data_IF_464992377798
#
_entry.id   IF_464992377798
#
_cell.length_a   1.000
_cell.length_b   1.000
_cell.length_c   1.000
_cell.angle_alpha   90.00
_cell.angle_beta   90.00
_cell.angle_gamma   90.00
#
_symmetry.space_group_name_H-M   'P 1'
#
loop_
_entity.id
_entity.type
_entity.pdbx_description
1 polymer ?
#
# COMPACT_ATOMS: atom_id res chain seq x y z
N UNK A 1 17.11 -13.21 16.52
CA UNK A 1 16.24 -12.29 17.48
C UNK A 1 15.35 -11.92 16.61
N UNK A 2 13.90 -12.66 17.00
CA UNK A 2 12.66 -12.29 16.01
C UNK A 2 12.70 -10.57 16.13
N UNK A 3 12.42 -10.04 14.79
CA UNK A 3 11.94 -8.38 14.34
C UNK A 3 10.33 -8.37 14.74
N UNK A 4 10.21 -7.67 15.91
CA UNK A 4 8.53 -7.37 15.88
C UNK A 4 8.53 -6.09 15.15
N UNK A 5 8.33 -6.31 14.03
CA UNK A 5 7.96 -4.76 13.02
C UNK A 5 6.63 -4.84 13.17
N UNK A 6 6.00 -3.84 14.31
CA UNK A 6 4.49 -3.41 14.28
C UNK A 6 4.59 -1.79 13.34
N UNK A 7 3.57 -1.96 12.31
CA UNK A 7 3.09 -0.78 11.78
C UNK A 7 2.26 0.46 12.45
N UNK A 8 2.72 1.65 11.95
CA UNK A 8 2.78 3.29 12.94
C UNK A 8 1.38 3.11 13.46
N UNK A 9 0.43 2.09 12.84
CA UNK A 9 -0.74 2.47 13.34
C UNK A 9 -0.71 1.55 14.51
N UNK A 10 -0.30 0.94 15.20
CA UNK A 10 -0.62 -0.46 16.00
C UNK A 10 -0.95 -1.90 15.53
N UNK A 11 -1.47 -1.73 14.39
CA UNK A 11 -1.70 -3.58 14.53
C UNK A 11 -0.72 -4.59 13.91
N UNK A 12 -0.51 -5.67 14.90
CA UNK A 12 -0.01 -6.13 15.09
C UNK A 12 -0.17 -7.16 13.85
N UNK A 13 0.70 -7.78 13.00
CA UNK A 13 1.02 -8.58 12.04
C UNK A 13 1.59 -9.83 12.53
N UNK A 14 0.70 -11.02 11.57
CA UNK A 14 1.63 -12.52 12.30
C UNK A 14 2.53 -13.05 10.94
N UNK A 15 3.80 -12.74 11.52
CA UNK A 15 4.88 -13.24 9.99
C UNK A 15 5.29 -14.95 9.65
N UNK A 16 6.05 -15.48 8.79
CA UNK A 16 6.00 -16.20 8.87
C UNK A 16 7.49 -17.02 9.15
N UNK A 17 7.49 -18.02 10.54
CA UNK A 17 8.56 -18.72 10.94
C UNK A 17 10.11 -18.57 9.91
N UNK A 18 10.12 -18.73 8.44
CA UNK A 18 10.65 -18.96 7.67
C UNK A 18 11.23 -17.61 7.46
N UNK A 19 10.24 -16.66 7.02
CA UNK A 19 10.53 -15.51 6.26
C UNK A 19 9.77 -14.30 7.20
N UNK A 20 10.69 -13.91 7.84
CA UNK A 20 9.79 -12.73 8.74
C UNK A 20 10.12 -11.07 8.35
N UNK A 21 10.02 -11.09 6.89
CA UNK A 21 9.12 -10.32 5.56
C UNK A 21 7.69 -10.66 5.02
N UNK A 22 7.56 -11.95 5.28
CA UNK A 22 5.96 -12.66 5.00
C UNK A 22 5.04 -12.17 5.79
N UNK A 23 4.25 -11.24 5.63
CA UNK A 23 2.62 -11.55 6.66
C UNK A 23 2.17 -12.86 6.06
N UNK A 24 1.70 -13.38 7.45
CA UNK A 24 0.48 -14.25 7.00
C UNK A 24 -0.81 -14.14 7.40
N UNK A 25 -1.23 -13.17 8.13
CA UNK A 25 -2.33 -12.97 8.97
C UNK A 25 -2.23 -11.58 9.83
N UNK A 26 -3.17 -10.86 10.36
CA UNK A 26 -3.51 -9.72 11.38
C UNK A 26 -4.42 -9.81 12.01
N UNK A 27 -4.68 -9.02 13.26
CA UNK A 27 -5.22 -9.38 14.62
C UNK A 27 -6.51 -8.10 13.90
N UNK A 28 -6.41 -7.54 13.12
CA UNK A 28 -7.50 -6.52 12.78
C UNK A 28 -7.03 -5.86 11.45
N UNK A 29 -8.39 -6.34 10.76
CA UNK A 29 -8.48 -6.33 9.15
C UNK A 29 -9.46 -4.63 9.21
N UNK A 30 -9.21 -4.27 8.24
CA UNK A 30 -10.62 -2.93 7.62
C UNK A 30 -11.32 -3.60 6.44
N UNK A 31 -12.73 -3.60 6.89
CA UNK A 31 -13.60 -3.75 5.92
C UNK A 31 -13.71 -3.00 5.14
N UNK A 32 -12.91 -3.01 3.96
CA UNK A 32 -13.35 -1.47 3.06
C UNK A 32 -14.68 -2.24 1.67
N UNK A 33 -15.24 -3.70 1.82
CA UNK A 33 -16.43 -4.02 1.56
C UNK A 33 -16.74 -4.68 1.77
N UNK A 34 -18.30 -4.78 2.20
CA UNK A 34 -19.52 -6.15 2.73
C UNK A 34 -20.45 -5.57 1.91
N UNK A 35 -20.71 -7.10 0.98
CA UNK A 35 -21.72 -7.11 -0.01
C UNK A 35 -22.16 -8.40 0.35
N UNK A 36 -22.82 -8.71 -1.13
CA UNK A 36 -23.55 -9.95 -1.21
C UNK A 36 -23.80 -10.51 -2.62
N UNK A 37 -23.50 -11.55 -3.41
CA UNK A 37 -23.65 -12.37 -4.27
C UNK A 37 -24.38 -13.10 -4.75
N UNK A 38 -25.67 -13.06 -5.16
CA UNK A 38 -26.84 -14.40 -5.73
C UNK A 38 -27.14 -14.76 -7.03
N UNK A 39 -27.40 -15.99 -7.45
CA UNK A 39 -28.06 -15.77 -8.47
C UNK A 39 -28.61 -14.82 -9.16
N UNK A 40 -28.35 -15.27 -10.68
CA UNK A 40 -28.95 -13.60 -11.54
C UNK A 40 -27.99 -12.61 -11.58
N UNK A 41 -26.92 -12.51 -10.35
CA UNK A 41 -26.14 -11.31 -10.34
C UNK A 41 -25.07 -11.63 -11.99
N UNK A 42 -24.38 -10.47 -12.80
CA UNK A 42 -23.58 -10.69 -13.84
C UNK A 42 -22.41 -11.02 -13.10
N UNK A 43 -22.31 -12.32 -13.69
CA UNK A 43 -20.79 -13.13 -13.55
C UNK A 43 -20.65 -13.93 -12.31
N UNK A 44 -22.24 -14.25 -11.65
CA UNK A 44 -22.09 -15.30 -10.43
C UNK A 44 -21.69 -16.19 -11.20
N UNK A 45 -21.72 -16.91 -11.93
CA UNK A 45 -21.19 -18.02 -12.11
C UNK A 45 -19.68 -18.12 -12.05
N UNK A 46 -19.23 -17.21 -12.62
CA UNK A 46 -17.75 -17.15 -12.89
C UNK A 46 -17.00 -16.68 -11.61
N UNK A 47 -18.04 -16.28 -10.65
CA UNK A 47 -17.24 -15.90 -9.06
C UNK A 47 -17.39 -16.50 -8.29
N UNK A 48 -18.75 -17.46 -8.66
CA UNK A 48 -18.57 -18.67 -7.33
C UNK A 48 -17.97 -20.04 -8.16
N UNK A 49 -17.03 -20.18 -9.39
CA UNK A 49 -16.15 -20.93 -9.68
C UNK A 49 -15.50 -20.99 -8.90
N UNK A 50 -14.25 -20.42 -7.95
CA UNK A 50 -13.33 -20.76 -7.18
C UNK A 50 -13.90 -21.78 -6.20
N UNK A 51 -15.33 -21.18 -5.68
CA UNK A 51 -15.71 -22.13 -4.07
C UNK A 51 -16.13 -23.64 -4.60
N UNK A 52 -16.72 -23.35 -5.76
CA UNK A 52 -16.69 -24.75 -6.80
C UNK A 52 -15.86 -25.84 -6.89
N UNK A 53 -14.57 -25.47 -7.36
CA UNK A 53 -13.89 -25.86 -7.53
C UNK A 53 -12.33 -26.38 -6.08
N UNK A 54 -13.04 -25.61 -5.17
CA UNK A 54 -12.91 -26.37 -4.00
C UNK A 54 -13.70 -27.17 -2.53
N UNK A 55 -14.51 -27.39 -3.55
CA UNK A 55 -16.22 -28.20 -2.80
C UNK A 55 -16.51 -27.13 -1.83
N UNK A 56 -16.61 -26.06 -1.58
CA UNK A 56 -17.15 -25.25 -0.72
C UNK A 56 -18.16 -24.08 -1.44
N UNK A 57 -18.62 -24.11 -3.01
CA UNK A 57 -20.30 -24.13 -3.65
C UNK A 57 -20.86 -24.69 -2.70
N UNK A 58 -21.83 -24.22 -1.06
CA UNK A 58 -22.86 -25.30 -0.71
C UNK A 58 -23.89 -24.19 -0.30
N UNK A 59 -24.15 -23.01 -0.71
CA UNK A 59 -25.52 -22.04 -0.65
C UNK A 59 -26.10 -21.84 -1.98
N UNK A 60 -27.01 -22.54 -2.53
CA UNK A 60 -27.93 -22.30 -3.73
C UNK A 60 -28.43 -20.83 -3.29
N UNK A 61 -28.83 -19.89 -2.41
CA UNK A 61 -29.28 -18.69 -2.43
C UNK A 61 -28.19 -17.96 -2.52
N UNK A 62 -26.89 -17.94 -2.59
CA UNK A 62 -25.65 -17.12 -2.96
C UNK A 62 -24.94 -16.80 -1.55
N UNK A 63 -24.01 -15.97 -1.42
CA UNK A 63 -23.06 -15.71 -0.47
C UNK A 63 -23.10 -14.55 -0.02
N UNK A 64 -22.92 -14.24 1.51
CA UNK A 64 -22.58 -12.94 1.83
C UNK A 64 -21.08 -12.68 1.71
N UNK A 65 -20.13 -11.51 1.47
CA UNK A 65 -18.83 -11.13 1.43
C UNK A 65 -18.88 -10.22 2.01
N UNK A 66 -17.08 -10.43 2.65
CA UNK A 66 -16.39 -9.48 3.65
C UNK A 66 -15.51 -9.44 2.98
N UNK A 67 -14.88 -8.27 2.14
CA UNK A 67 -13.59 -8.42 1.66
C UNK A 67 -12.68 -7.38 2.67
N UNK A 68 -11.56 -8.42 3.42
CA UNK A 68 -10.47 -8.00 4.32
C UNK A 68 -8.98 -7.20 3.91
N UNK A 69 -8.90 -6.54 4.56
CA UNK A 69 -8.02 -6.00 4.27
C UNK A 69 -6.64 -5.63 5.35
N UNK A 70 -5.44 -5.48 5.15
CA UNK A 70 -4.70 -4.60 6.13
C UNK A 70 -3.38 -4.35 4.99
N UNK A 71 -2.98 -3.51 5.69
CA UNK A 71 -1.23 -3.27 4.50
C UNK A 71 -0.77 -4.02 3.99
N UNK A 72 -0.47 -5.14 4.89
CA UNK A 72 0.71 -6.64 4.34
C UNK A 72 -0.68 -7.79 4.41
N UNK A 73 -1.90 -7.46 3.85
CA UNK A 73 -2.52 -8.68 3.80
C UNK A 73 -4.04 -8.67 3.95
N UNK A 74 -4.57 -9.12 2.93
CA UNK A 74 -5.78 -9.06 2.51
C UNK A 74 -6.73 -10.92 2.21
N UNK A 75 -7.62 -10.31 2.54
CA UNK A 75 -8.55 -12.11 2.42
C UNK A 75 -9.75 -11.63 2.19
N UNK A 76 -10.74 -12.53 1.66
CA UNK A 76 -12.25 -12.75 1.26
C UNK A 76 -12.93 -14.17 2.05
N UNK A 77 -13.94 -13.11 3.05
CA UNK A 77 -15.03 -13.91 3.29
C UNK A 77 -16.07 -14.63 2.28
N UNK A 78 -16.31 -15.59 2.76
CA UNK A 78 -17.93 -15.63 2.01
C UNK A 78 -18.50 -16.63 3.35
N UNK A 79 -19.81 -16.51 3.20
CA UNK A 79 -20.79 -16.98 4.44
C UNK A 79 -22.08 -16.51 3.44
N UNK A 80 -23.06 -16.91 4.82
CA UNK A 80 -24.70 -16.81 4.89
C UNK A 80 -24.59 -15.15 3.91
N UNK A 81 -26.00 -14.84 3.13
CA UNK A 81 -26.67 -13.64 3.31
C UNK A 81 -26.82 -12.89 4.37
N UNK A 82 -27.92 -13.44 5.31
CA UNK A 82 -28.24 -13.44 6.34
C UNK A 82 -27.49 -12.88 7.84
N UNK A 83 -26.40 -13.85 7.60
CA UNK A 83 -25.12 -13.10 8.52
C UNK A 83 -24.67 -11.67 7.87
N UNK A 84 -24.72 -11.43 7.15
CA UNK A 84 -23.90 -10.27 6.23
C UNK A 84 -24.89 -9.28 6.39
N UNK A 85 -25.94 -9.44 5.95
CA UNK A 85 -26.93 -8.33 6.17
C UNK A 85 -27.33 -8.23 7.87
N UNK A 86 -27.26 -9.00 8.65
CA UNK A 86 -27.45 -8.64 10.31
C UNK A 86 -25.99 -7.96 10.57
N UNK A 87 -24.70 -8.27 10.09
CA UNK A 87 -23.53 -7.83 10.45
C UNK A 87 -24.14 -6.22 10.10
N UNK A 88 -24.28 -5.99 8.49
CA UNK A 88 -24.48 -4.43 7.98
C UNK A 88 -25.10 -3.40 8.62
N UNK A 89 -26.29 -4.13 9.31
CA UNK A 89 -27.89 -3.73 9.98
C UNK A 89 -26.99 -3.31 11.68
N UNK A 90 -26.17 -4.25 11.80
CA UNK A 90 -25.72 -4.23 13.47
C UNK A 90 -24.42 -3.06 13.54
N UNK A 91 -23.86 -3.03 12.21
CA UNK A 91 -22.60 -2.03 12.45
C UNK A 91 -22.46 -0.74 12.78
N UNK A 92 -23.77 -0.29 12.71
CA UNK A 92 -23.96 1.51 12.54
C UNK A 92 -22.85 2.40 13.10
N UNK A 93 -22.61 1.59 14.66
CA UNK A 93 -21.37 2.90 14.97
C UNK A 93 -20.16 2.19 14.83
N UNK A 94 -19.97 0.89 13.87
CA UNK A 94 -18.85 0.10 14.28
C UNK A 94 -18.31 -0.78 14.76
N UNK A 95 -19.23 -1.12 15.98
CA UNK A 95 -18.82 -1.90 17.74
C UNK A 95 -19.91 -3.75 17.14
N UNK A 96 -20.07 -3.67 16.00
CA UNK A 96 -21.04 -5.19 15.86
C UNK A 96 -19.95 -5.99 15.90
N UNK A 97 -19.83 -7.47 15.93
CA UNK A 97 -19.40 -8.15 16.27
C UNK A 97 -19.51 -9.28 15.39
N UNK A 98 -18.41 -10.31 14.93
CA UNK A 98 -18.67 -10.71 13.36
C UNK A 98 -17.78 -12.00 14.12
N UNK A 99 -18.68 -13.47 13.50
CA UNK A 99 -18.27 -14.77 13.88
C UNK A 99 -17.43 -15.39 12.45
N UNK A 100 -16.73 -15.38 12.57
CA UNK A 100 -16.04 -15.94 10.71
C UNK A 100 -15.83 -17.30 10.87
N UNK A 101 -16.18 -18.11 11.73
CA UNK A 101 -16.27 -19.38 11.79
C UNK A 101 -17.52 -19.70 11.13
N UNK A 102 -18.36 -19.63 10.41
CA UNK A 102 -19.43 -19.21 9.78
C UNK A 102 -20.15 -19.38 8.33
N UNK A 103 -18.73 -19.62 7.98
CA UNK A 103 -18.14 -19.34 6.67
C UNK A 103 -16.65 -20.10 6.02
N UNK A 104 -16.20 -19.23 4.79
CA UNK A 104 -15.14 -20.07 4.34
C UNK A 104 -14.30 -19.23 3.90
N UNK A 105 -12.91 -18.43 4.66
CA UNK A 105 -12.10 -17.55 4.32
C UNK A 105 -11.10 -17.92 3.50
N UNK A 106 -10.96 -17.18 2.56
CA UNK A 106 -9.59 -17.41 1.34
C UNK A 106 -8.93 -16.19 1.52
N UNK A 107 -7.47 -16.33 1.63
CA UNK A 107 -6.05 -15.75 1.48
C UNK A 107 -6.24 -15.00 0.07
N UNK A 108 -5.98 -13.72 0.05
CA UNK A 108 -6.26 -12.42 -0.71
C UNK A 108 -7.46 -12.52 -1.83
N UNK A 109 -8.16 -11.39 -2.47
CA UNK A 109 -9.22 -11.01 -2.64
C UNK A 109 -9.21 -12.06 -4.12
N UNK A 110 -10.08 -12.39 -4.70
CA UNK A 110 -11.00 -12.86 -5.42
C UNK A 110 -10.15 -12.20 -7.18
N UNK A 111 -10.01 -12.18 -8.18
CA UNK A 111 -9.66 -11.45 -9.40
C UNK A 111 -10.22 -12.74 -10.63
N UNK A 112 -10.87 -11.66 -11.79
CA UNK A 112 -10.81 -12.21 -13.10
C UNK A 112 -12.35 -11.82 -13.39
N UNK A 113 -13.24 -12.50 -13.97
CA UNK A 113 -14.20 -12.12 -14.65
C UNK A 113 -15.49 -12.33 -13.81
N UNK A 114 -16.35 -11.37 -13.21
CA UNK A 114 -17.22 -10.92 -12.54
C UNK A 114 -16.81 -9.80 -11.41
N UNK A 115 -15.57 -10.62 -10.58
CA UNK A 115 -14.94 -9.53 -9.79
C UNK A 115 -14.22 -8.79 -10.21
N UNK A 116 -13.80 -8.72 -11.48
CA UNK A 116 -13.59 -7.07 -11.79
C UNK A 116 -14.24 -5.86 -12.13
N UNK A 117 -15.48 -6.30 -12.73
CA UNK A 117 -16.72 -5.40 -12.11
C UNK A 117 -17.34 -4.97 -10.96
N UNK A 118 -16.99 -6.18 -10.23
CA UNK A 118 -17.84 -6.50 -8.70
C UNK A 118 -16.46 -5.53 -7.79
N UNK A 119 -15.70 -5.42 -7.68
CA UNK A 119 -14.65 -4.93 -6.99
C UNK A 119 -14.35 -3.32 -7.63
N UNK A 120 -14.18 -2.49 -6.60
CA UNK A 120 -14.10 -1.29 -6.75
C UNK A 120 -12.16 -1.40 -7.09
N UNK A 121 -11.79 -0.34 -8.14
CA UNK A 121 -10.20 -0.24 -7.90
C UNK A 121 -9.41 0.23 -7.08
N UNK A 122 -9.87 1.22 -6.25
CA UNK A 122 -9.39 2.04 -4.87
C UNK A 122 -10.28 1.50 -3.70
N UNK A 123 -9.26 1.26 -2.50
CA UNK A 123 -9.85 1.17 -1.19
C UNK A 123 -9.33 1.58 -0.36
N UNK A 124 -7.94 1.53 -0.49
CA UNK A 124 -7.40 2.26 1.04
C UNK A 124 -7.73 3.96 1.04
N UNK A 125 -7.28 4.56 0.78
CA UNK A 125 -7.13 6.23 0.35
C UNK A 125 -8.79 6.48 0.07
N UNK A 126 -10.29 6.66 0.42
CA UNK A 126 -11.17 6.99 -0.27
C UNK A 126 -11.54 8.79 0.13
N UNK A 127 -12.18 9.40 -0.91
CA UNK A 127 -12.41 10.93 -0.40
C UNK A 127 -13.63 10.83 0.33
N UNK A 128 -14.67 10.00 -0.11
CA UNK A 128 -15.80 10.33 0.67
C UNK A 128 -15.69 9.20 2.57
N UNK A 129 -14.31 8.79 2.30
CA UNK A 129 -13.94 8.02 3.78
C UNK A 129 -13.24 9.32 4.48
N UNK A 130 -13.18 10.51 4.13
CA UNK A 130 -12.32 11.41 4.33
C UNK A 130 -10.66 11.71 4.56
N UNK A 131 -10.44 10.90 3.24
CA UNK A 131 -9.03 10.96 2.57
C UNK A 131 -9.05 12.80 1.45
N UNK A 132 -8.15 12.65 1.77
CA UNK A 132 -8.21 13.68 0.79
C UNK A 132 -8.16 13.87 -0.54
N UNK A 133 -8.13 13.05 -1.60
CA UNK A 133 -8.47 12.34 -2.77
C UNK A 133 -8.62 10.85 -2.66
N UNK A 134 -9.05 10.06 -3.78
CA UNK A 134 -9.24 8.74 -3.61
C UNK A 134 -7.71 8.30 -4.56
N UNK A 135 -7.21 7.14 -3.73
CA UNK A 135 -5.77 6.51 -3.76
C UNK A 135 -5.23 7.69 -3.33
N UNK A 136 -4.96 8.48 -2.69
CA UNK A 136 -3.72 9.96 -2.14
C UNK A 136 -3.93 9.72 -0.71
N UNK A 137 -2.71 9.29 -0.11
CA UNK A 137 -2.26 9.22 1.19
C UNK A 137 -1.51 8.04 1.57
N UNK A 138 -1.33 8.21 3.46
CA UNK A 138 -0.57 6.97 3.22
C UNK A 138 -1.27 6.00 3.66
N UNK A 139 -0.50 4.77 3.51
CA UNK A 139 -1.22 3.01 3.78
C UNK A 139 -0.64 2.87 4.87
N UNK A 140 0.79 3.13 5.84
CA UNK A 140 1.44 2.53 6.58
C UNK A 140 2.60 3.00 6.78
N UNK A 141 3.09 3.06 7.47
CA UNK A 141 4.90 3.31 8.01
C UNK A 141 5.77 2.20 9.03
N UNK A 142 6.77 2.45 9.22
CA UNK A 142 7.09 1.32 9.83
C UNK A 142 8.60 2.30 10.41
N UNK A 143 8.60 2.00 11.59
CA UNK A 143 9.77 2.61 12.25
C UNK A 143 11.07 2.16 11.74
N UNK A 144 12.39 3.12 11.51
CA UNK A 144 13.58 2.77 11.52
C UNK A 144 14.27 1.77 12.78
N UNK A 145 15.06 1.15 12.27
CA UNK A 145 15.32 0.13 13.36
C UNK A 145 17.17 0.75 14.02
N UNK A 146 17.79 1.55 12.74
CA UNK A 146 18.89 1.73 12.82
C UNK A 146 19.26 3.01 13.01
N UNK A 147 18.37 3.90 12.98
CA UNK A 147 18.24 5.18 12.69
C UNK A 147 16.94 5.72 13.39
N UNK A 148 17.17 6.33 14.43
CA UNK A 148 16.30 7.20 15.70
C UNK A 148 15.40 8.30 14.39
N UNK A 149 13.96 7.86 14.92
CA UNK A 149 12.88 9.69 14.14
C UNK A 149 12.53 9.29 12.91
N UNK A 150 13.62 7.99 12.33
CA UNK A 150 13.15 7.77 10.63
C UNK A 150 11.76 6.55 10.82
N UNK A 151 11.55 6.26 9.21
CA UNK A 151 10.85 5.83 9.11
C UNK A 151 11.07 5.28 7.63
N UNK A 152 10.43 3.99 7.57
CA UNK A 152 9.98 3.65 6.07
C UNK A 152 8.39 3.70 5.61
N UNK A 153 7.92 4.76 4.40
CA UNK A 153 6.57 5.12 4.42
C UNK A 153 5.91 4.36 3.48
N UNK A 154 4.74 3.47 3.38
CA UNK A 154 4.29 2.97 1.96
C UNK A 154 2.92 4.14 1.82
N UNK A 155 2.95 4.73 0.62
CA UNK A 155 1.97 5.69 0.58
C UNK A 155 1.81 5.75 -0.97
N UNK A 156 0.36 6.13 -1.62
CA UNK A 156 -0.36 5.89 -3.00
C UNK A 156 -0.28 7.57 -3.66
N UNK A 157 -0.62 7.63 -4.20
CA UNK A 157 0.16 9.20 -4.91
C UNK A 157 -0.62 8.63 -6.24
N UNK A 158 -1.04 9.91 -7.26
CA UNK A 158 -1.28 9.74 -8.27
C UNK A 158 0.05 10.68 -9.56
N UNK A 159 0.19 9.33 -10.03
CA UNK A 159 1.60 9.60 -10.86
C UNK A 159 1.67 8.98 -12.41
N UNK A 160 2.66 8.90 -13.32
CA UNK A 160 2.71 8.91 -14.82
C UNK A 160 3.89 7.84 -14.82
N UNK A 161 3.88 6.61 -15.46
CA UNK A 161 4.48 5.26 -15.11
C UNK A 161 5.53 5.51 -16.11
N UNK A 162 5.39 6.78 -17.54
CA UNK A 162 6.45 6.91 -18.59
C UNK A 162 6.03 8.38 -18.75
N UNK A 163 6.44 9.27 -19.09
CA UNK A 163 6.67 10.68 -19.57
C UNK A 163 4.99 11.01 -20.31
N UNK A 164 4.76 9.90 -21.05
CA UNK A 164 3.71 10.05 -22.26
C UNK A 164 2.87 9.03 -21.36
N UNK A 165 2.89 8.79 -20.73
CA UNK A 165 1.19 7.43 -19.30
C UNK A 165 0.75 8.90 -19.23
N UNK A 166 -0.84 9.01 -19.47
CA UNK A 166 -1.96 9.35 -18.58
C UNK A 166 -1.18 9.28 -16.64
N UNK A 167 -1.34 10.03 -16.25
CA UNK A 167 -1.48 9.75 -15.03
C UNK A 167 -2.63 8.23 -14.23
N UNK A 168 -1.99 7.81 -13.51
CA UNK A 168 -2.65 6.96 -12.89
C UNK A 168 -2.31 6.46 -11.50
N UNK A 169 -3.22 5.65 -10.50
CA UNK A 169 -3.04 5.58 -9.55
C UNK A 169 -1.49 4.45 -9.18
N UNK A 170 -1.00 5.08 -8.15
CA UNK A 170 0.50 5.03 -7.68
C UNK A 170 0.79 4.35 -6.67
N UNK A 171 1.62 3.07 -6.09
CA UNK A 171 1.88 2.44 -4.60
C UNK A 171 3.49 2.29 -4.72
N UNK A 172 3.70 2.96 -3.54
CA UNK A 172 5.64 2.96 -3.65
C UNK A 172 5.52 3.01 -1.56
N UNK A 173 6.65 2.68 -1.57
CA UNK A 173 7.45 2.81 -0.11
C UNK A 173 8.83 3.81 -0.71
N UNK A 174 9.10 4.36 0.76
CA UNK A 174 9.68 5.68 0.69
C UNK A 174 10.37 5.73 1.89
N UNK A 175 12.27 5.36 2.00
CA UNK A 175 12.81 5.47 4.08
C UNK A 175 13.22 6.85 3.66
N UNK A 176 12.65 7.34 4.83
CA UNK A 176 13.21 8.80 5.13
C UNK A 176 14.99 8.82 6.18
N UNK A 177 14.83 7.91 5.70
CA UNK A 177 16.80 7.76 6.60
C UNK A 177 17.83 7.55 5.35
N UNK A 178 17.18 6.70 4.32
CA UNK A 178 18.66 6.24 3.13
C UNK A 178 17.80 6.74 1.63
N UNK A 179 16.81 7.35 1.45
CA UNK A 179 16.55 7.94 -0.14
C UNK A 179 16.68 9.76 0.21
N UNK A 180 18.15 10.36 0.05
CA UNK A 180 18.38 11.43 -0.58
C UNK A 180 18.14 11.20 -1.91
N UNK A 181 18.78 10.04 -2.75
CA UNK A 181 18.90 10.72 -4.50
C UNK A 181 18.48 9.20 -4.83
N UNK A 182 17.32 9.47 -5.56
CA UNK A 182 16.83 8.89 -6.52
C UNK A 182 15.38 9.91 -6.90
N UNK A 183 15.15 9.89 -8.49
CA UNK A 183 13.43 9.69 -9.08
C UNK A 183 13.19 8.03 -9.30
N UNK A 184 12.29 7.79 -9.17
CA UNK A 184 11.32 6.60 -9.10
C UNK A 184 12.57 5.58 -9.64
N UNK A 185 13.37 4.61 -8.95
CA UNK A 185 14.56 3.84 -8.90
C UNK A 185 13.37 2.36 -8.80
N UNK A 186 12.65 1.39 -9.46
CA UNK A 186 11.98 -0.03 -9.33
C UNK A 186 11.27 -0.06 -8.47
N UNK A 187 10.79 0.33 -7.26
CA UNK A 187 9.77 0.03 -6.52
C UNK A 187 8.63 1.01 -6.35
N UNK A 188 8.30 1.32 -7.56
CA UNK A 188 6.87 1.46 -7.65
C UNK A 188 5.97 0.75 -8.93
N UNK A 189 4.51 0.67 -7.98
CA UNK A 189 3.44 -0.15 -8.82
C UNK A 189 2.36 0.59 -9.23
N UNK A 190 1.42 0.12 -10.46
CA UNK A 190 0.09 0.87 -10.38
C UNK A 190 -0.71 0.12 -9.38
N UNK A 191 -1.40 0.84 -8.92
CA UNK A 191 -1.99 0.62 -7.36
C UNK A 191 -3.55 0.13 -7.98
N UNK A 192 -3.39 -1.19 -8.33
CA UNK A 192 -4.56 -2.15 -9.25
C UNK A 192 -5.23 -2.90 -7.89
N UNK A 193 -5.31 -2.63 -7.00
CA UNK A 193 -5.55 -3.37 -5.56
C UNK A 193 -4.65 -3.28 -4.34
N UNK A 194 -5.43 -4.34 -3.49
CA UNK A 194 -4.42 -4.64 -2.27
C UNK A 194 -3.24 -5.37 -2.31
N UNK A 195 -3.11 -6.27 -3.52
CA UNK A 195 -1.98 -7.10 -3.86
C UNK A 195 -0.51 -5.80 -3.77
N UNK A 196 -0.85 -5.03 -4.55
CA UNK A 196 -0.19 -4.04 -5.11
C UNK A 196 0.44 -3.33 -3.69
N UNK A 197 -0.43 -2.76 -2.53
CA UNK A 197 -0.04 -1.85 -1.48
C UNK A 197 0.48 -3.03 -0.53
N UNK A 198 0.22 -4.29 -0.39
CA UNK A 198 0.56 -5.50 -0.22
C UNK A 198 2.19 -5.74 -0.30
N UNK A 199 2.14 -6.11 -2.10
CA UNK A 199 3.91 -5.43 -2.31
C UNK A 199 4.77 -4.61 -2.10
N UNK A 200 4.05 -3.29 -1.69
CA UNK A 200 4.80 -1.95 -1.63
C UNK A 200 5.37 -2.28 -0.05
N UNK A 201 4.61 -2.77 0.93
CA UNK A 201 4.69 -2.51 2.20
C UNK A 201 5.54 -3.80 2.35
N UNK A 202 5.56 -5.37 1.85
CA UNK A 202 6.59 -6.23 1.94
C UNK A 202 7.91 -5.52 1.22
N UNK A 203 7.68 -4.69 0.38
CA UNK A 203 9.20 -4.40 -0.06
C UNK A 203 9.74 -3.26 1.39
N UNK A 204 9.10 -2.33 1.61
CA UNK A 204 8.89 -1.19 3.06
C UNK A 204 10.08 -2.18 4.12
N UNK A 205 9.15 -3.32 4.69
CA UNK A 205 9.31 -4.08 5.27
C UNK A 205 10.93 -5.14 4.78
N UNK A 206 11.21 -5.16 3.59
CA UNK A 206 12.44 -5.51 3.38
C UNK A 206 13.52 -4.88 3.82
N UNK A 207 13.56 -3.74 3.35
CA UNK A 207 14.48 -2.90 3.19
C UNK A 207 14.72 -2.44 4.24
N UNK A 208 14.02 -2.37 5.71
CA UNK A 208 14.41 -2.26 7.24
C UNK A 208 14.79 -3.42 7.49
N UNK A 209 14.34 -4.72 7.50
CA UNK A 209 15.20 -6.07 7.47
C UNK A 209 16.29 -6.02 7.28
N UNK A 210 16.66 -5.36 5.72
CA UNK A 210 17.93 -5.44 5.19
C UNK A 210 18.76 -4.40 6.22
N UNK A 211 18.25 -3.32 6.19
CA UNK A 211 19.14 -2.27 7.18
C UNK A 211 19.70 -3.27 8.43
N UNK A 212 18.60 -3.71 9.10
CA UNK A 212 18.83 -4.30 10.50
C UNK A 212 20.12 -5.45 10.17
N UNK A 213 20.27 -6.07 9.42
CA UNK A 213 21.06 -7.82 9.16
C UNK A 213 22.49 -6.77 7.94
N UNK A 214 22.24 -5.34 7.81
CA UNK A 214 23.77 -5.55 6.95
C UNK A 214 24.18 -3.76 7.51
N UNK A 215 23.43 -3.33 7.97
CA UNK A 215 24.16 -1.77 8.31
C UNK A 215 22.93 -0.63 7.02
N UNK A 216 23.07 0.58 8.01
CA UNK A 216 22.92 1.09 7.20
C UNK A 216 23.99 1.99 6.10
N UNK A 217 24.05 2.33 4.56
CA UNK A 217 25.57 2.57 4.03
C UNK A 217 25.91 1.41 3.09
N UNK A 218 25.87 -0.14 4.05
CA UNK A 218 26.53 -1.31 3.59
C UNK A 218 25.98 -1.05 1.97
N UNK A 219 27.47 -2.06 1.10
CA UNK A 219 27.33 -2.23 -0.24
C UNK A 219 25.91 -3.73 0.09
N UNK A 220 25.74 -4.49 0.67
CA UNK A 220 25.03 -5.60 0.68
C UNK A 220 23.33 -4.83 1.50
N UNK A 221 23.15 -3.58 1.89
CA UNK A 221 22.38 -3.41 2.63
C UNK A 221 21.29 -2.61 1.51
N UNK A 222 19.55 -2.85 1.92
CA UNK A 222 18.76 -2.28 0.99
C UNK A 222 19.20 -0.81 1.29
N UNK A 223 19.21 -0.09 2.30
CA UNK A 223 19.18 1.23 3.01
C UNK A 223 20.94 1.93 2.85
N UNK A 224 20.41 2.69 1.10
CA UNK A 224 21.87 3.10 0.57
C UNK A 224 21.74 4.45 0.52
N UNK A 225 22.04 5.47 1.09
CA UNK A 225 22.28 6.77 0.57
C UNK A 225 23.01 6.88 -0.37
N UNK A 226 22.95 7.92 -1.27
CA UNK A 226 23.58 8.78 -2.22
C UNK A 226 23.90 10.40 -1.70
N UNK A 227 25.55 9.77 -2.30
CA UNK A 227 25.75 11.73 -1.70
C UNK A 227 25.78 12.64 -3.00
N UNK A 228 24.53 12.77 -3.14
CA UNK A 228 24.33 14.02 -4.32
C UNK A 228 25.17 14.10 -5.64
N UNK A 229 26.02 13.05 -5.93
CA UNK A 229 26.88 13.21 -7.31
C UNK A 229 25.97 13.59 -8.40
N UNK A 230 24.63 13.11 -8.52
CA UNK A 230 23.86 13.53 -9.72
C UNK A 230 23.06 14.75 -9.53
N UNK A 231 22.57 15.48 -8.96
CA UNK A 231 22.54 16.85 -8.91
C UNK A 231 23.22 17.37 -8.92
N UNK A 232 25.00 17.12 -8.23
CA UNK A 232 25.71 18.15 -8.33
C UNK A 232 26.35 18.00 -10.10
N UNK A 233 26.39 16.87 -10.72
CA UNK A 233 26.23 16.72 -12.17
C UNK A 233 25.58 17.58 -13.22
N UNK A 234 23.95 17.79 -13.01
CA UNK A 234 22.93 18.01 -13.52
C UNK A 234 23.17 19.46 -13.25
N UNK A 235 23.19 19.96 -11.98
CA UNK A 235 23.21 21.41 -11.93
C UNK A 235 25.00 22.40 -12.70
N UNK A 236 25.87 21.60 -13.08
CA UNK A 236 27.14 22.02 -13.76
C UNK A 236 26.78 21.81 -15.29
N UNK A 237 25.57 20.64 -15.16
CA UNK A 237 25.28 20.82 -16.66
C UNK A 237 24.17 22.13 -17.41
N UNK A 238 23.23 22.23 -16.32
CA UNK A 238 22.62 23.53 -16.19
C UNK A 238 22.92 24.76 -16.07
N UNK A 239 24.42 24.83 -15.66
CA UNK A 239 24.80 26.32 -15.56
C UNK A 239 25.73 26.33 -17.09
N UNK A 240 26.50 25.22 -17.03
CA UNK A 240 27.26 25.58 -18.96
C UNK A 240 26.23 25.54 -20.06
N UNK A 241 24.92 25.14 -19.53
CA UNK A 241 23.99 25.20 -20.94
C UNK A 241 23.23 26.30 -21.06
N UNK A 242 22.52 26.95 -19.52
CA UNK A 242 21.98 27.85 -19.46
C UNK A 242 22.55 29.07 -18.91
N UNK A 243 23.86 28.85 -18.47
CA UNK A 243 24.31 30.36 -18.37
C UNK A 243 23.74 30.84 -16.98
N UNK A 244 23.33 29.57 -16.22
CA UNK A 244 23.23 30.33 -15.19
C UNK A 244 24.61 30.42 -13.39
N UNK A 245 24.02 31.85 -12.76
CA UNK A 245 25.18 31.79 -12.03
C UNK A 245 24.44 30.89 -10.44
N UNK A 246 23.77 30.08 -10.24
CA UNK A 246 22.74 29.53 -9.25
C UNK A 246 22.73 28.11 -9.73
N UNK A 247 22.87 27.34 -8.57
CA UNK A 247 22.09 25.86 -9.07
C UNK A 247 20.36 25.89 -8.92
N UNK A 248 20.56 25.23 -9.89
CA UNK A 248 18.42 25.46 -10.16
C UNK A 248 18.61 24.28 -8.71
N UNK A 249 18.98 23.13 -8.53
CA UNK A 249 18.70 22.32 -7.69
C UNK A 249 19.79 22.31 -6.32
N UNK A 250 19.17 21.78 -5.22
CA UNK A 250 20.15 21.64 -4.25
C UNK A 250 21.37 20.88 -4.87
N UNK A 251 22.20 21.07 -4.01
CA UNK A 251 23.84 20.27 -3.69
C UNK A 251 23.75 18.55 -3.49
N UNK A 252 23.30 18.26 -2.35
CA UNK A 252 22.49 17.53 -1.77
C UNK A 252 21.01 17.29 -1.82
N UNK A 253 21.28 15.92 -1.79
CA UNK A 253 20.14 15.26 -2.23
C UNK A 253 19.02 14.90 -0.98
N UNK A 254 19.23 14.99 0.20
CA UNK A 254 18.92 15.70 1.89
C UNK A 254 17.72 17.01 1.21
N UNK A 255 18.33 17.46 0.62
CA UNK A 255 17.63 19.22 0.59
C UNK A 255 16.63 19.16 -1.04
N UNK A 256 17.26 18.33 -1.46
CA UNK A 256 16.29 18.16 -2.63
C UNK A 256 14.95 17.65 -2.52
N UNK A 257 15.15 15.93 -1.54
CA UNK A 257 13.82 15.61 -1.48
C UNK A 257 13.22 15.97 -0.15
N UNK A 258 13.40 16.97 0.86
CA UNK A 258 12.54 17.43 1.35
C UNK A 258 12.03 18.86 0.64
N UNK A 259 12.45 19.43 -0.65
CA UNK A 259 12.06 20.51 -1.56
C UNK A 259 11.15 19.97 -2.40
N UNK A 260 11.29 18.75 -3.38
CA UNK A 260 11.38 18.11 -4.62
C UNK A 260 10.71 16.77 -5.01
N UNK A 261 11.26 16.13 -3.56
CA UNK A 261 11.15 14.58 -3.74
C UNK A 261 10.51 13.70 -2.34
N UNK A 262 10.27 12.97 -2.72
CA UNK A 262 9.04 11.89 -2.47
C UNK A 262 9.17 12.44 -0.50
N UNK A 263 10.22 12.99 0.24
CA UNK A 263 9.73 13.69 1.28
C UNK A 263 8.94 14.85 1.49
N UNK A 264 9.15 16.01 0.78
CA UNK A 264 8.19 16.41 0.27
C UNK A 264 6.53 16.47 0.13
N UNK A 265 6.48 15.27 -0.60
CA UNK A 265 5.04 14.68 -0.72
C UNK A 265 4.86 14.15 0.29
N UNK A 266 5.27 13.14 1.15
CA UNK A 266 4.76 12.71 2.16
C UNK A 266 4.94 13.77 3.40
N UNK A 267 5.47 14.97 3.81
CA UNK A 267 4.93 16.15 4.33
C UNK A 267 3.99 16.68 4.38
N UNK A 268 3.48 16.65 2.85
CA UNK A 268 2.46 17.49 2.34
C UNK A 268 1.32 16.37 3.00
N UNK A 269 1.12 14.82 3.02
CA UNK A 269 0.11 13.90 3.24
C UNK A 269 0.22 13.71 4.71
N UNK A 270 0.83 13.37 5.13
CA UNK A 270 1.37 13.74 6.81
C UNK A 270 0.06 15.54 7.52
N UNK A 271 0.20 16.05 6.80
CA UNK A 271 -0.59 17.56 7.24
C UNK A 271 -1.85 17.39 6.85
N UNK A 272 -2.72 16.39 5.87
CA UNK A 272 -3.80 16.48 5.32
C UNK A 272 -4.06 17.31 3.79
N UNK A 273 -2.66 17.61 3.40
CA UNK A 273 -3.04 18.33 2.01
C UNK A 273 -2.05 17.44 0.92
N UNK A 274 -2.99 17.54 -0.35
CA UNK A 274 -2.58 17.04 -1.66
C UNK A 274 -1.04 17.46 -1.93
N UNK A 275 -0.17 16.82 -2.27
CA UNK A 275 0.88 17.89 -2.44
C UNK A 275 0.65 18.38 -3.89
N UNK A 276 1.72 19.87 -3.65
CA UNK A 276 1.44 20.67 -4.75
C UNK A 276 1.78 20.52 -6.57
N UNK A 277 3.04 19.06 -6.09
CA UNK A 277 3.18 18.63 -7.48
C UNK A 277 2.13 18.26 -8.66
N UNK A 278 1.05 17.33 -7.58
CA UNK A 278 0.10 17.07 -8.18
C UNK A 278 -1.05 17.53 -8.32
N UNK A 279 -1.17 19.34 -8.41
CA UNK A 279 -2.34 20.15 -8.31
C UNK A 279 -2.48 21.46 -9.70
N UNK A 280 -1.60 20.61 -10.67
CA UNK A 280 -1.28 21.10 -12.05
C UNK A 280 -2.36 20.47 -12.90
#
# INVERSE_FOLDING_TARGET
>A
MSVTIRNTYGTPHNVSDTNPAHVTSCDRYRLPLVGTIAPGNPGYEDMVEMLKDNGHDTRPEGYGLIFLESEEFSATYFGSIEQIEKYKRENVDGTATFDAQQGVTYAQWPHGKGWDEFLPRVFWNQAARGAIADGVGLVTAFAHTEVPGAEVIVYEFEGKWTHDSDPTQMVTYHCTACHMDTAHGGDVHENTGPDRRRWAARQARQHIVSAHRHGVGDKNSSCRPNGGEMLRAVNAVAKNRLGMTSNPLPDTDDVYCATKGPCSIIRELRAGVRPAVYRA
#
